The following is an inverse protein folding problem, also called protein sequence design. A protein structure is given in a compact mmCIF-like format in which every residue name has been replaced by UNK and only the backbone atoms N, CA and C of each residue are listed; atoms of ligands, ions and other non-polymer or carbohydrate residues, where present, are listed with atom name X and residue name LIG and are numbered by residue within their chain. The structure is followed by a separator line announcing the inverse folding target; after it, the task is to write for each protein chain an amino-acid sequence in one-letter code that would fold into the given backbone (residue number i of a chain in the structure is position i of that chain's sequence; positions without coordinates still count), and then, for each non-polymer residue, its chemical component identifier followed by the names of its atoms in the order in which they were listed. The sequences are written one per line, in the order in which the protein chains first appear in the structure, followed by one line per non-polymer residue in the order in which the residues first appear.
data_IF_645055585730
#
_entry.id   IF_645055585730
#
_cell.length_a   1.000
_cell.length_b   1.000
_cell.length_c   1.000
_cell.angle_alpha   90.00
_cell.angle_beta   90.00
_cell.angle_gamma   90.00
#
_symmetry.space_group_name_H-M   'P 1'
#
loop_
_entity.id
_entity.type
_entity.pdbx_description
1 polymer ?
#
# COMPACT_ATOMS: atom_id res chain seq x y z
N UNK A 1 -12.59 0.60 9.97
CA UNK A 1 -11.85 -0.80 9.18
C UNK A 1 -10.89 -1.27 9.67
N UNK A 2 -11.01 -2.81 10.48
CA UNK A 2 -9.63 -3.42 10.99
C UNK A 2 -8.48 -4.31 9.87
N UNK A 3 -8.19 -3.65 9.68
CA UNK A 3 -6.89 -4.72 9.03
C UNK A 3 -7.32 -5.83 8.27
N UNK A 4 -7.63 -6.96 9.47
CA UNK A 4 -7.88 -7.97 9.05
C UNK A 4 -8.78 -7.99 8.12
N UNK A 5 -10.18 -7.27 8.20
CA UNK A 5 -11.00 -7.20 7.33
C UNK A 5 -10.97 -7.03 6.12
N UNK A 6 -9.99 -6.72 5.60
CA UNK A 6 -9.66 -6.62 4.24
C UNK A 6 -9.01 -7.31 3.76
N UNK A 7 -8.73 -8.49 4.21
CA UNK A 7 -8.58 -9.96 3.63
C UNK A 7 -9.44 -10.54 2.49
N UNK A 8 -9.47 -10.86 1.36
CA UNK A 8 -10.19 -11.35 0.39
C UNK A 8 -11.26 -10.45 -0.21
N UNK A 9 -11.01 -9.31 0.06
CA UNK A 9 -11.53 -8.17 -0.63
C UNK A 9 -10.90 -7.99 -2.45
N UNK A 10 -12.18 -8.24 -3.02
CA UNK A 10 -11.86 -8.05 -4.72
C UNK A 10 -10.58 -6.30 -4.71
N UNK A 11 -10.08 -7.19 -6.20
CA UNK A 11 -9.43 -5.48 -6.87
C UNK A 11 -10.60 -4.64 -7.75
N UNK A 12 -10.56 -3.39 -7.50
CA UNK A 12 -10.90 -2.93 -8.49
C UNK A 12 -10.24 -1.19 -8.01
N UNK A 13 -9.59 -0.90 -9.13
CA UNK A 13 -8.84 0.19 -9.52
C UNK A 13 -9.82 1.73 -9.10
N UNK A 14 -9.54 2.60 -8.50
CA UNK A 14 -10.12 3.53 -7.62
C UNK A 14 -11.42 3.39 -6.82
N UNK A 15 -11.77 2.00 -6.37
CA UNK A 15 -12.19 2.02 -5.34
C UNK A 15 -12.24 1.68 -3.65
N UNK A 16 -12.85 2.38 -2.64
CA UNK A 16 -12.65 2.50 -1.88
C UNK A 16 -13.57 1.16 -0.43
N UNK A 17 -12.32 0.10 0.07
CA UNK A 17 -12.79 -0.97 0.72
C UNK A 17 -13.88 -0.85 1.65
N UNK A 18 -14.46 0.38 2.15
CA UNK A 18 -15.60 0.70 3.05
C UNK A 18 -16.54 1.11 2.64
N UNK A 19 -16.14 1.80 0.90
CA UNK A 19 -17.54 2.01 0.47
C UNK A 19 -18.42 1.26 -0.59
N UNK A 20 -16.95 0.44 -1.07
CA UNK A 20 -17.61 -0.21 -2.31
C UNK A 20 -17.61 -1.82 -2.12
N UNK A 21 -17.00 -2.15 -0.98
CA UNK A 21 -16.40 -3.70 -0.92
C UNK A 21 -15.36 -4.28 -1.63
N UNK A 22 -14.37 -3.28 -2.16
CA UNK A 22 -13.48 -4.02 -2.81
C UNK A 22 -12.54 -2.50 -2.94
N UNK A 23 -11.37 -2.82 -3.40
CA UNK A 23 -9.88 -1.63 -3.40
C UNK A 23 -9.10 -1.47 -4.36
N UNK A 24 -7.60 -0.59 -4.23
CA UNK A 24 -6.73 -1.20 -5.22
C UNK A 24 -5.55 -1.48 -4.10
N UNK A 25 -4.32 -1.49 -4.63
CA UNK A 25 -3.15 -0.99 -3.68
C UNK A 25 -3.39 0.07 -2.77
N UNK A 26 -3.54 1.34 -3.42
CA UNK A 26 -3.41 2.80 -2.80
C UNK A 26 -4.63 2.83 -1.68
N UNK A 27 -5.79 2.48 -2.00
CA UNK A 27 -6.96 2.27 -0.78
C UNK A 27 -6.81 1.53 0.39
N UNK A 28 -6.17 0.50 -0.30
CA UNK A 28 -5.57 -1.08 0.79
C UNK A 28 -4.51 -0.40 1.73
N UNK A 29 -3.45 0.75 1.53
CA UNK A 29 -2.61 0.74 2.18
C UNK A 29 -3.17 1.74 2.71
N UNK A 30 -3.99 2.46 2.57
CA UNK A 30 -4.58 3.71 3.44
C UNK A 30 -5.40 3.40 4.02
N UNK A 31 -6.22 2.82 3.93
CA UNK A 31 -6.76 1.64 5.06
C UNK A 31 -6.11 1.21 6.05
N UNK A 32 -5.37 0.88 6.10
CA UNK A 32 -4.44 0.15 6.77
C UNK A 32 -4.04 1.25 8.16
N UNK A 33 -2.80 1.78 7.69
CA UNK A 33 -2.53 3.18 7.88
C UNK A 33 -3.47 4.00 8.54
N UNK A 34 -4.82 4.09 7.83
CA UNK A 34 -5.81 4.80 8.73
C UNK A 34 -6.34 4.37 10.07
N UNK A 35 -5.80 2.79 10.33
CA UNK A 35 -6.57 2.17 11.53
C UNK A 35 -5.29 1.83 12.09
N UNK A 36 -4.06 2.53 12.12
CA UNK A 36 -3.20 2.45 12.85
C UNK A 36 -2.81 4.22 13.63
N UNK A 37 -3.91 5.11 12.80
CA UNK A 37 -3.74 6.48 13.31
C UNK A 37 -2.61 7.25 12.52
N UNK A 38 -2.50 6.37 11.23
CA UNK A 38 -1.24 7.32 10.31
C UNK A 38 -2.23 7.93 8.90
N UNK A 39 -1.69 8.75 8.63
CA UNK A 39 -2.28 9.60 7.39
C UNK A 39 -1.75 9.57 6.51
N UNK A 40 -2.49 9.40 5.51
CA UNK A 40 -1.54 9.25 4.42
C UNK A 40 -2.06 9.96 3.24
N UNK A 41 -1.48 10.52 2.06
CA UNK A 41 -2.41 11.46 0.91
C UNK A 41 -3.90 10.72 0.32
N UNK A 42 -4.39 11.55 -0.44
CA UNK A 42 -5.57 10.92 -0.74
C UNK A 42 -5.51 10.62 -2.05
N UNK A 43 -5.45 9.69 -3.12
CA UNK A 43 -5.11 9.29 -4.08
C UNK A 43 -5.81 10.53 -5.13
N UNK A 44 -5.33 10.49 -6.19
CA UNK A 44 -5.70 11.71 -7.31
C UNK A 44 -6.61 11.38 -8.63
N UNK A 45 -6.89 11.63 -9.36
CA UNK A 45 -7.26 11.15 -10.61
C UNK A 45 -6.05 11.04 -11.54
N UNK A 46 -5.43 11.89 -11.28
CA UNK A 46 -3.69 11.64 -12.33
C UNK A 46 -2.98 10.76 -11.78
N UNK A 47 -3.07 9.94 -10.70
CA UNK A 47 -2.57 8.92 -10.55
C UNK A 47 -3.40 7.60 -10.81
N UNK A 48 -4.49 7.94 -10.69
CA UNK A 48 -4.94 6.12 -11.54
C UNK A 48 -5.35 6.25 -13.06
N UNK A 49 -4.73 7.44 -13.84
CA UNK A 49 -4.64 7.79 -15.15
C UNK A 49 -3.25 7.13 -15.44
N UNK A 50 -2.35 7.65 -14.46
CA UNK A 50 -0.60 6.56 -14.99
C UNK A 50 -0.95 5.64 -14.52
N UNK A 51 -1.50 4.69 -13.59
CA UNK A 51 -1.52 3.51 -13.17
C UNK A 51 -2.56 2.72 -14.37
N UNK A 52 -3.50 3.32 -15.50
CA UNK A 52 -3.84 2.69 -16.15
C UNK A 52 -2.65 2.72 -17.26
N UNK A 53 -2.06 3.90 -17.33
CA UNK A 53 -1.17 3.08 -18.68
C UNK A 53 0.71 2.66 -18.23
N UNK A 54 0.42 1.92 -17.00
CA UNK A 54 1.11 1.25 -16.62
C UNK A 54 2.63 1.94 -16.39
N UNK A 55 2.34 3.28 -15.99
CA UNK A 55 2.82 4.16 -15.58
C UNK A 55 3.52 4.06 -13.70
N UNK A 56 4.06 3.14 -13.45
CA UNK A 56 4.53 2.32 -11.91
C UNK A 56 5.10 4.07 -11.20
N UNK A 57 6.14 4.80 -11.96
CA UNK A 57 6.79 5.74 -11.28
C UNK A 57 6.17 6.35 -10.30
N UNK A 58 4.60 6.85 -10.33
CA UNK A 58 3.62 7.16 -9.25
C UNK A 58 4.18 6.82 -7.69
N UNK A 59 4.41 5.31 -7.59
CA UNK A 59 4.28 4.96 -6.87
C UNK A 59 5.39 5.42 -5.97
N UNK A 60 6.76 5.40 -6.80
CA UNK A 60 8.17 6.26 -6.01
C UNK A 60 8.21 7.83 -5.71
N UNK A 61 7.46 8.34 -6.49
CA UNK A 61 7.36 9.46 -6.25
C UNK A 61 6.28 10.14 -5.12
N UNK A 62 5.29 9.34 -5.02
CA UNK A 62 4.94 9.53 -4.02
C UNK A 62 5.11 8.88 -2.28
N UNK A 63 5.72 7.84 -2.62
CA UNK A 63 6.24 7.06 -1.20
C UNK A 63 7.57 7.72 -0.86
N UNK A 64 8.34 8.22 -1.90
CA UNK A 64 10.08 9.17 -1.42
C UNK A 64 9.15 10.93 -0.86
N UNK A 65 7.54 11.34 -1.11
CA UNK A 65 7.09 12.48 -0.73
C UNK A 65 6.55 11.99 0.73
N UNK A 66 5.92 11.31 0.81
CA UNK A 66 5.19 10.32 1.95
C UNK A 66 6.48 10.13 3.07
N UNK A 67 7.25 9.44 2.93
CA UNK A 67 8.28 8.91 3.64
C UNK A 67 9.20 8.71 3.69
N UNK A 68 9.93 7.85 4.45
CA UNK A 68 11.66 7.83 3.96
C UNK A 68 11.34 6.46 4.06
N UNK A 69 12.95 5.39 3.77
CA UNK A 69 13.32 4.77 3.85
C UNK A 69 13.36 3.97 5.43
N UNK A 70 12.82 2.84 5.62
CA UNK A 70 12.30 2.09 6.64
C UNK A 70 12.55 0.82 6.53
N UNK A 71 12.82 -0.05 7.51
CA UNK A 71 12.48 -1.50 7.57
C UNK A 71 11.41 -2.20 7.76
N UNK A 72 10.79 -3.19 7.54
CA UNK A 72 9.43 -3.54 8.06
C UNK A 72 8.61 -3.78 9.31
N UNK A 73 7.79 -2.81 9.10
CA UNK A 73 7.47 -2.52 10.70
C UNK A 73 6.03 -1.84 10.67
N UNK A 74 4.97 -2.03 12.46
CA UNK A 74 3.72 -1.21 12.04
C UNK A 74 4.01 0.09 11.04
N UNK A 75 3.23 0.54 10.58
CA UNK A 75 2.73 1.60 9.57
C UNK A 75 4.14 1.91 8.69
N UNK A 76 4.63 0.56 8.30
CA UNK A 76 5.24 0.91 7.07
C UNK A 76 4.63 0.81 5.84
N UNK A 77 4.81 0.67 5.21
CA UNK A 77 4.61 0.71 3.27
C UNK A 77 5.75 0.35 2.37
N UNK A 78 5.38 -1.43 1.97
CA UNK A 78 6.51 -1.64 1.59
C UNK A 78 6.01 -1.32 -0.26
N UNK A 79 7.17 -0.85 -1.66
CA UNK A 79 6.50 -1.14 -2.63
C UNK A 79 7.08 -2.41 -3.53
N UNK A 80 6.47 -3.47 -3.94
CA UNK A 80 6.16 -4.71 -4.29
C UNK A 80 6.71 -4.33 -6.15
N UNK A 81 7.83 -5.60 -6.53
CA UNK A 81 7.47 -5.42 -7.75
C UNK A 81 7.29 -7.11 -7.98
N UNK A 82 6.44 -7.26 -9.26
CA UNK A 82 6.09 -8.59 -9.40
C UNK A 82 7.14 -9.07 -11.03
N UNK A 83 7.05 -10.44 -10.70
CA UNK A 83 7.38 -10.88 -12.19
C UNK A 83 7.09 -10.42 -13.89
N UNK A 84 6.66 -9.91 -13.89
CA UNK A 84 5.87 -9.33 -15.02
C UNK A 84 6.62 -7.99 -15.47
N UNK A 85 6.81 -7.23 -14.02
CA UNK A 85 7.70 -5.89 -14.23
C UNK A 85 6.32 -4.69 -13.49
N UNK A 86 5.32 -5.10 -13.15
CA UNK A 86 4.64 -4.31 -12.68
C UNK A 86 4.62 -4.19 -11.00
N UNK A 87 4.44 -2.96 -10.72
CA UNK A 87 4.58 -2.27 -9.01
C UNK A 87 3.22 -2.49 -8.92
N UNK A 88 3.05 -2.73 -7.25
CA UNK A 88 2.11 -2.20 -6.46
C UNK A 88 2.52 -2.13 -4.61
N UNK A 89 1.70 -1.97 -4.02
CA UNK A 89 1.96 -1.46 -2.97
C UNK A 89 1.78 -2.07 -1.63
N UNK A 90 2.15 -2.80 -0.32
CA UNK A 90 1.37 -3.36 0.18
C UNK A 90 1.82 -3.02 2.17
N UNK A 91 1.14 -3.24 2.51
CA UNK A 91 1.12 -2.66 3.98
C UNK A 91 1.32 -3.51 5.33
N UNK A 92 2.32 -3.00 5.94
CA UNK A 92 2.68 -4.36 7.49
C UNK A 92 1.35 -4.15 8.39
N UNK A 93 1.38 -5.79 7.94
CA UNK A 93 0.24 -6.12 9.39
C UNK A 93 1.21 -7.93 10.12
N UNK A 94 0.99 -7.31 11.18
CA UNK A 94 1.11 -9.10 11.62
C UNK A 94 2.61 -9.69 11.39
N UNK A 95 3.90 -9.04 11.18
CA UNK A 95 4.93 -9.36 10.77
C UNK A 95 4.77 -10.00 9.04
N UNK A 96 4.33 -9.51 8.49
CA UNK A 96 4.05 -9.52 6.97
C UNK A 96 3.51 -8.49 6.08
N UNK A 97 2.49 -9.05 5.14
CA UNK A 97 2.05 -8.08 4.21
C UNK A 97 0.57 -8.27 4.21
N UNK A 98 0.43 -7.06 3.77
CA UNK A 98 -1.15 -7.17 3.25
C UNK A 98 -1.27 -6.76 2.17
N UNK A 99 -1.44 -7.45 0.94
CA UNK A 99 -1.13 -6.87 -0.68
C UNK A 99 -2.29 -7.89 -1.19
N UNK A 100 -2.49 -6.92 -2.55
CA UNK A 100 -3.21 -7.69 -3.80
C UNK A 100 -2.86 -8.50 -4.36
N UNK A 101 -3.22 -10.09 -4.21
CA UNK A 101 -2.01 -11.38 -4.97
C UNK A 101 -3.77 -11.86 -6.10
N UNK A 102 -2.90 -12.32 -7.29
CA UNK A 102 -3.87 -12.92 -8.05
C UNK A 102 -3.68 -14.23 -7.56
N UNK A 103 -4.96 -14.56 -7.78
CA UNK A 103 -5.55 -16.14 -7.45
C UNK A 103 -6.23 -16.65 -8.74
N UNK A 104 -6.53 -18.12 -9.11
CA UNK A 104 -6.87 -18.93 -10.17
C UNK A 104 -7.81 -17.53 -10.63
N UNK A 105 -9.15 -17.08 -10.33
CA UNK A 105 -9.86 -16.92 -10.76
C UNK A 105 -10.21 -15.15 -10.47
N UNK A 106 -9.21 -14.60 -9.32
CA UNK A 106 -9.58 -12.93 -8.93
C UNK A 106 -7.77 -12.58 -8.70
N UNK A 107 -8.16 -11.26 -8.19
CA UNK A 107 -7.08 -10.30 -7.72
C UNK A 107 -7.87 -10.20 -5.83
N UNK A 108 -7.33 -10.51 -5.14
CA UNK A 108 -7.59 -10.33 -3.48
C UNK A 108 -6.53 -10.10 -2.75
N UNK A 109 -7.04 -9.28 -1.81
CA UNK A 109 -6.00 -9.31 -0.35
C UNK A 109 -5.58 -10.62 0.05
N UNK A 110 -4.43 -10.55 0.35
CA UNK A 110 -3.47 -11.76 1.09
C UNK A 110 -2.93 -11.19 2.20
N UNK A 111 -2.82 -11.29 3.00
CA UNK A 111 -1.29 -11.80 3.88
C UNK A 111 -0.05 -12.63 3.25
N UNK A 112 1.04 -11.96 3.51
CA UNK A 112 1.84 -13.19 3.15
C UNK A 112 3.26 -12.73 3.99
N UNK A 113 4.21 -13.88 4.14
CA UNK A 113 5.19 -13.23 5.27
C UNK A 113 5.89 -12.27 4.76
N UNK A 114 7.03 -11.64 5.47
CA UNK A 114 7.66 -10.35 4.88
C UNK A 114 8.66 -11.02 4.05
N UNK A 115 9.24 -12.44 3.56
CA UNK A 115 10.39 -12.59 2.52
C UNK A 115 9.43 -13.32 1.36
N UNK A 116 8.26 -13.12 1.29
CA UNK A 116 7.46 -13.81 0.18
C UNK A 116 7.15 -12.33 -1.30
N UNK A 117 7.46 -11.50 -0.45
CA UNK A 117 7.31 -10.16 -1.42
C UNK A 117 8.95 -9.98 -1.81
N UNK A 118 8.81 -9.52 -3.48
CA UNK A 118 10.13 -8.51 -3.55
C UNK A 118 10.08 -7.47 -3.61
N UNK A 119 10.50 -6.64 -2.64
CA UNK A 119 10.32 -5.08 -2.44
C UNK A 119 11.60 -4.12 -3.34
N UNK A 120 11.26 -3.51 -3.92
CA UNK A 120 11.56 -2.07 -4.03
C UNK A 120 12.17 -1.18 -3.57
N UNK A 121 11.17 -0.93 -2.06
CA UNK A 121 11.62 -0.11 -1.22
C UNK A 121 10.37 -0.34 0.05
N UNK A 122 10.61 0.12 1.01
CA UNK A 122 10.00 0.26 2.27
C UNK A 122 9.91 1.68 2.77
N UNK A 123 9.19 1.94 3.12
CA UNK A 123 8.67 3.55 3.51
C UNK A 123 8.08 3.85 5.41
N UNK A 124 8.70 4.69 6.14
CA UNK A 124 7.20 5.32 6.87
C UNK A 124 7.39 6.67 6.77
N UNK A 125 6.47 6.88 7.58
CA UNK A 125 6.07 8.22 7.65
C UNK A 125 6.92 9.45 8.04
N UNK A 126 6.90 10.33 6.56
CA UNK A 126 8.24 11.38 7.32
C UNK A 126 7.82 11.71 8.38
N UNK A 127 6.46 12.32 8.47
CA UNK A 127 5.67 13.94 9.23
C UNK A 127 6.21 13.63 10.80
N UNK A 128 5.95 11.99 11.22
CA UNK A 128 6.32 11.65 12.73
C UNK A 128 8.23 12.48 12.96
N UNK A 129 8.84 11.88 12.13
CA UNK A 129 10.11 12.28 12.10
C UNK A 129 10.06 14.13 12.21
N UNK A 130 9.16 14.63 11.37
CA UNK A 130 9.66 15.97 11.96
C UNK A 130 9.15 17.18 12.68
N UNK A 131 8.01 16.17 13.34
CA UNK A 131 7.38 16.59 14.76
C UNK A 131 8.63 16.44 15.93
N UNK A 132 9.13 15.63 15.76
CA UNK A 132 10.31 14.73 16.80
C UNK A 132 11.40 15.71 16.52
N UNK A 133 11.76 16.57 15.62
CA UNK A 133 12.67 17.20 15.64
C UNK A 133 12.49 18.84 15.33
N UNK A 134 11.39 19.14 15.46
CA UNK A 134 10.97 20.66 16.05
C UNK A 134 10.86 20.93 17.40
N UNK A 135 10.94 19.97 18.26
CA UNK A 135 11.45 19.73 19.70
C UNK A 135 12.84 20.04 20.25
#
# INVERSE_FOLDING_TARGET
MKPYELIGLPYRLGADPKKHGAGDCLSLCRTVLKSYGISSPEPERSWYRRLKKKDYSIFFEELNRWGVESPPKLGAIALCRSENGSYGMAAYYEEGWLSYRRTLENQVVQWSPLEALTLAGCYFQRKQICVMSSE
#
